data_IF_629280568174
#
_entry.id   IF_629280568174
#
_cell.length_a   1.000
_cell.length_b   1.000
_cell.length_c   1.000
_cell.angle_alpha   90.00
_cell.angle_beta   90.00
_cell.angle_gamma   90.00
#
_symmetry.space_group_name_H-M   'P 1'
#
loop_
_entity.id
_entity.type
_entity.pdbx_description
1 polymer ?
#
# COMPACT_ATOMS: atom_id res chain seq x y z
N UNK A 1 16.18 23.77 7.93
CA UNK A 1 16.55 23.72 6.73
C UNK A 1 16.06 23.51 5.40
N UNK A 2 16.09 24.08 4.79
CA UNK A 2 14.97 24.04 2.90
C UNK A 2 15.26 22.68 2.51
N UNK A 3 14.09 21.91 2.39
CA UNK A 3 13.93 20.29 2.13
C UNK A 3 13.33 20.43 1.08
N UNK A 4 14.40 20.63 0.16
CA UNK A 4 14.07 19.78 -1.68
C UNK A 4 13.92 18.44 -2.03
N UNK A 5 12.57 17.64 -2.96
CA UNK A 5 12.89 16.72 -3.50
C UNK A 5 14.02 16.36 -4.17
N UNK A 6 14.69 15.06 -3.88
CA UNK A 6 16.23 14.47 -4.30
C UNK A 6 15.58 12.70 -5.12
N UNK A 7 15.00 12.71 -6.17
CA UNK A 7 14.81 11.69 -6.40
C UNK A 7 15.77 11.14 -7.56
N UNK A 8 15.76 9.74 -7.49
CA UNK A 8 16.99 8.69 -7.95
C UNK A 8 16.23 8.13 -8.82
N UNK A 9 15.46 7.99 -9.54
CA UNK A 9 14.93 6.70 -10.88
C UNK A 9 13.46 6.44 -9.55
N UNK A 10 12.95 5.69 -8.78
CA UNK A 10 11.55 5.15 -8.31
C UNK A 10 11.44 6.07 -6.93
N UNK A 11 12.75 6.07 -6.20
CA UNK A 11 12.95 6.75 -4.63
C UNK A 11 12.84 8.28 -5.10
N UNK A 12 12.33 8.86 -3.90
CA UNK A 12 12.99 9.92 -3.39
C UNK A 12 13.61 9.84 -1.98
N UNK A 13 14.86 10.22 -2.25
CA UNK A 13 15.70 9.77 -0.74
C UNK A 13 15.78 11.44 0.32
N UNK A 14 14.51 11.88 -0.03
CA UNK A 14 14.36 13.25 0.95
C UNK A 14 12.71 13.40 0.82
N UNK A 15 12.39 13.90 2.63
CA UNK A 15 10.75 13.56 2.39
C UNK A 15 10.91 15.39 3.48
N UNK A 16 9.17 15.65 3.16
CA UNK A 16 9.08 17.15 3.47
C UNK A 16 8.03 17.22 4.51
N UNK A 17 8.87 16.97 6.10
CA UNK A 17 7.76 17.21 7.33
C UNK A 17 6.48 17.61 7.33
N UNK A 18 6.48 18.86 6.67
CA UNK A 18 5.01 19.43 6.70
C UNK A 18 4.24 19.29 5.48
N UNK A 19 4.80 18.55 4.44
CA UNK A 19 3.99 18.48 3.52
C UNK A 19 4.04 17.16 3.62
N UNK A 20 3.82 16.38 4.72
CA UNK A 20 3.80 14.57 4.90
C UNK A 20 2.65 15.17 6.44
N UNK A 21 2.97 15.91 7.14
CA UNK A 21 1.55 16.07 8.14
C UNK A 21 0.54 16.85 7.26
N UNK A 22 0.84 17.60 5.63
CA UNK A 22 -0.84 18.81 5.85
C UNK A 22 -1.77 17.12 4.30
N UNK A 23 -0.85 16.42 4.40
CA UNK A 23 -1.06 15.40 3.00
C UNK A 23 -1.99 14.15 4.11
N UNK A 24 -1.55 14.01 5.61
CA UNK A 24 -1.98 13.16 6.39
C UNK A 24 -3.43 13.79 7.09
N UNK A 25 -3.22 15.25 7.32
CA UNK A 25 -4.14 15.98 7.62
C UNK A 25 -5.67 15.89 6.27
N UNK A 26 -5.05 16.17 5.20
CA UNK A 26 -6.33 16.00 4.00
C UNK A 26 -7.25 14.80 4.58
N UNK A 27 -5.97 13.61 4.30
CA UNK A 27 -6.57 12.41 4.17
C UNK A 27 -7.63 12.08 5.29
N UNK A 28 -7.86 12.63 6.46
CA UNK A 28 -7.83 12.84 7.56
C UNK A 28 -9.40 13.42 7.47
N UNK A 29 -9.04 14.62 6.67
CA UNK A 29 -10.71 15.56 6.71
C UNK A 29 -11.84 14.99 5.42
N UNK A 30 -10.54 13.59 4.51
CA UNK A 30 -11.46 13.29 3.82
C UNK A 30 -12.84 12.34 4.39
N UNK A 31 -11.71 11.20 5.00
CA UNK A 31 -12.82 10.18 5.86
C UNK A 31 -13.53 10.93 7.07
N UNK A 32 -13.27 12.22 7.67
CA UNK A 32 -14.39 12.81 8.82
C UNK A 32 -15.54 13.02 7.50
N UNK A 33 -15.43 13.72 7.01
CA UNK A 33 -16.26 14.05 5.91
C UNK A 33 -17.58 12.80 5.06
N UNK A 34 -16.92 11.95 5.48
CA UNK A 34 -17.48 10.57 5.29
C UNK A 34 -18.72 9.82 5.90
N UNK A 35 -18.33 10.71 7.10
CA UNK A 35 -19.80 10.19 8.56
C UNK A 35 -18.87 8.93 8.68
N UNK A 36 -18.92 8.79 10.00
CA UNK A 36 -19.02 7.48 10.97
C UNK A 36 -19.48 6.57 10.57
N UNK A 37 -18.34 5.71 10.85
CA UNK A 37 -18.93 4.02 10.63
C UNK A 37 -18.58 3.13 11.67
N UNK A 38 -19.00 1.98 11.64
CA UNK A 38 -19.32 1.19 12.79
C UNK A 38 -18.71 0.08 12.24
N UNK A 39 -18.14 -1.05 13.66
CA UNK A 39 -17.65 -1.91 13.05
C UNK A 39 -16.02 -2.60 13.92
N UNK A 40 -14.94 -2.06 13.26
CA UNK A 40 -14.07 -2.71 14.12
C UNK A 40 -13.60 -1.08 15.42
N UNK A 41 -13.19 -2.04 16.29
CA UNK A 41 -13.08 -1.28 17.69
C UNK A 41 -11.44 -0.77 18.03
N UNK A 42 -10.85 -2.28 17.76
CA UNK A 42 -9.33 -2.05 18.56
C UNK A 42 -8.47 -2.87 17.18
N UNK A 43 -7.43 -2.52 16.32
CA UNK A 43 -7.03 -2.80 15.21
C UNK A 43 -5.63 -2.30 15.69
N UNK A 44 -5.06 -3.75 14.50
CA UNK A 44 -3.50 -3.71 14.45
C UNK A 44 -3.15 -3.51 13.43
N UNK A 45 -2.09 -2.74 12.72
CA UNK A 45 -2.04 -2.46 11.15
C UNK A 45 -0.56 -2.45 11.15
N UNK A 46 0.12 -3.82 10.04
CA UNK A 46 1.26 -4.03 10.18
C UNK A 46 1.25 -3.63 8.82
N UNK A 47 2.85 -2.61 8.91
CA UNK A 47 3.10 -1.62 7.49
C UNK A 47 2.10 -0.22 7.38
N UNK A 48 2.09 0.45 8.64
CA UNK A 48 1.04 1.47 8.53
C UNK A 48 1.75 2.88 8.42
N UNK A 49 2.67 2.82 8.00
CA UNK A 49 3.32 3.98 7.72
C UNK A 49 2.85 4.54 6.41
N UNK A 50 2.78 4.32 5.49
CA UNK A 50 2.32 4.62 4.21
C UNK A 50 1.21 3.98 3.04
N UNK A 51 1.03 4.77 2.18
CA UNK A 51 0.00 3.69 0.80
C UNK A 51 -1.35 2.96 1.53
N UNK A 52 -1.58 2.21 1.43
CA UNK A 52 -2.98 1.39 1.35
C UNK A 52 -2.88 1.25 3.29
N UNK A 53 -1.59 0.76 3.53
CA UNK A 53 -1.37 0.57 5.21
C UNK A 53 -2.44 1.67 6.14
N UNK A 54 -1.16 3.43 6.23
CA UNK A 54 -1.57 4.47 6.16
C UNK A 54 -3.17 4.66 5.92
N UNK A 55 -3.55 4.67 4.38
CA UNK A 55 -5.04 4.80 4.76
C UNK A 55 -6.00 3.94 5.59
N UNK A 56 -5.31 2.60 5.52
CA UNK A 56 -6.35 1.90 6.25
C UNK A 56 -6.39 2.07 7.93
N UNK A 57 -5.17 3.10 8.09
CA UNK A 57 -5.16 2.97 9.66
C UNK A 57 -5.83 4.32 10.11
N UNK A 58 -6.14 5.26 9.00
CA UNK A 58 -6.81 6.98 8.94
C UNK A 58 -8.46 6.42 8.87
N UNK A 59 -9.11 5.62 8.04
CA UNK A 59 -10.04 5.58 8.25
C UNK A 59 -10.84 4.38 9.10
N UNK A 60 -9.67 3.45 9.75
CA UNK A 60 -10.13 2.82 11.15
C UNK A 60 -10.11 3.96 12.02
N UNK A 61 -9.21 4.32 12.25
CA UNK A 61 -9.04 5.80 13.29
C UNK A 61 -10.07 6.66 13.22
N UNK A 62 -10.23 7.15 11.97
CA UNK A 62 -11.30 8.45 11.94
C UNK A 62 -12.24 8.84 11.68
N UNK A 63 -12.78 7.26 10.73
CA UNK A 63 -13.89 6.58 10.44
C UNK A 63 -14.76 5.90 11.52
N UNK A 64 -13.83 4.77 11.81
CA UNK A 64 -14.63 3.99 13.13
C UNK A 64 -14.18 4.16 14.04
N UNK A 65 -13.70 4.89 14.44
CA UNK A 65 -13.32 5.32 16.31
C UNK A 65 -12.63 4.48 16.79
N UNK A 66 -12.02 3.87 16.18
CA UNK A 66 -11.13 2.39 16.53
C UNK A 66 -9.47 2.91 17.17
N UNK A 67 -9.48 1.79 18.13
CA UNK A 67 -8.23 2.05 19.06
C UNK A 67 -7.48 1.69 18.01
N UNK A 68 -6.12 2.22 17.05
CA UNK A 68 -4.92 1.85 16.47
C UNK A 68 -3.87 1.38 17.16
N UNK A 69 -3.53 0.34 16.52
CA UNK A 69 -1.47 0.04 16.85
C UNK A 69 -0.99 -0.29 15.65
N UNK A 70 0.01 0.17 15.31
CA UNK A 70 0.81 0.37 14.08
C UNK A 70 2.17 -0.86 14.27
N UNK A 71 2.82 -1.01 13.20
CA UNK A 71 3.76 -1.26 13.07
C UNK A 71 4.58 -0.89 12.00
N UNK A 72 5.82 0.36 11.70
CA UNK A 72 6.34 0.57 10.73
C UNK A 72 7.94 0.48 10.86
N UNK A 73 9.04 0.58 9.25
CA UNK A 73 9.81 0.16 9.54
C UNK A 73 10.64 1.45 8.88
N UNK A 74 10.95 2.46 9.47
CA UNK A 74 11.00 3.57 8.79
C UNK A 74 12.37 4.44 9.81
N UNK A 75 12.89 5.41 8.91
CA UNK A 75 14.23 6.27 9.41
C UNK A 75 14.03 7.44 9.95
N UNK A 76 14.21 7.51 11.03
CA UNK A 76 13.99 8.96 12.05
C UNK A 76 14.86 10.19 11.57
N UNK A 77 14.46 11.01 11.57
CA UNK A 77 15.15 12.32 10.84
C UNK A 77 16.65 12.17 11.79
N UNK A 78 17.69 12.66 11.52
CA UNK A 78 19.38 12.33 12.38
C UNK A 78 20.58 13.60 11.07
N UNK A 79 20.82 14.37 12.03
CA UNK A 79 21.51 15.93 12.17
C UNK A 79 20.81 16.46 10.78
N UNK A 80 21.54 16.70 9.43
CA UNK A 80 20.93 17.35 8.93
C UNK A 80 20.31 16.44 7.60
N UNK A 81 19.78 15.15 7.80
CA UNK A 81 18.90 14.19 6.93
C UNK A 81 17.84 14.12 7.54
N UNK A 82 16.94 14.49 6.49
CA UNK A 82 15.13 14.07 6.78
C UNK A 82 15.17 12.54 6.97
N UNK A 83 14.39 12.58 7.78
CA UNK A 83 13.52 10.84 7.80
C UNK A 83 13.23 10.70 7.36
N UNK A 84 12.64 9.39 6.87
CA UNK A 84 11.43 8.48 5.84
C UNK A 84 10.27 9.68 5.89
N UNK A 85 9.67 9.52 4.63
CA UNK A 85 8.04 10.07 4.65
C UNK A 85 7.40 9.47 5.50
N UNK A 86 7.33 7.72 5.59
CA UNK A 86 6.79 7.01 6.84
C UNK A 86 6.96 7.45 8.00
N UNK A 87 8.07 8.20 8.28
CA UNK A 87 8.37 8.21 9.57
C UNK A 87 7.38 9.86 9.97
N UNK A 88 7.55 11.05 9.26
CA UNK A 88 6.77 12.15 9.09
C UNK A 88 4.79 11.24 9.39
N UNK A 89 4.57 10.95 7.72
CA UNK A 89 3.04 10.58 8.37
C UNK A 89 2.77 10.17 9.36
N UNK A 90 3.79 8.81 10.32
CA UNK A 90 2.94 8.37 11.24
C UNK A 90 2.83 9.26 12.85
N UNK A 91 4.07 10.21 12.43
CA UNK A 91 4.15 11.26 13.79
C UNK A 91 2.71 12.11 13.24
N UNK A 92 2.77 12.84 12.35
CA UNK A 92 1.19 13.47 11.63
C UNK A 92 0.42 13.04 12.40
N UNK A 93 -0.07 11.67 11.78
CA UNK A 93 -1.24 10.60 12.02
C UNK A 93 -1.29 10.27 13.89
N UNK A 94 -0.16 10.22 14.49
CA UNK A 94 -0.61 10.16 16.34
C UNK A 94 -0.85 11.70 16.74
N UNK A 95 0.01 12.37 16.26
CA UNK A 95 -0.80 13.86 16.45
C UNK A 95 -2.17 14.36 16.14
N UNK A 96 -2.73 13.86 14.96
CA UNK A 96 -3.67 13.99 14.61
C UNK A 96 -4.98 13.37 15.63
N UNK A 97 -4.74 11.81 15.58
CA UNK A 97 -5.68 11.10 16.62
C UNK A 97 -5.12 11.21 18.26
N UNK A 98 -3.82 11.98 18.72
CA UNK A 98 -4.33 12.19 20.02
C UNK A 98 -5.29 13.94 20.32
N UNK A 99 -4.92 14.65 19.48
CA UNK A 99 -5.90 15.83 19.70
C UNK A 99 -7.57 14.88 19.60
N UNK A 100 -7.90 14.28 18.92
CA UNK A 100 -8.84 13.88 18.60
C UNK A 100 -9.11 12.83 19.53
N UNK A 101 -8.40 12.62 20.27
CA UNK A 101 -8.87 11.87 21.76
C UNK A 101 -8.96 10.02 21.48
N UNK A 102 -8.18 9.85 20.10
CA UNK A 102 -7.76 8.53 19.62
C UNK A 102 -7.12 8.06 20.18
N UNK A 103 -6.84 6.57 20.20
CA UNK A 103 -5.85 5.55 21.09
C UNK A 103 -5.14 5.75 19.83
N UNK A 104 -3.73 6.25 19.77
CA UNK A 104 -3.01 5.59 18.57
C UNK A 104 -1.52 5.39 18.76
N UNK A 105 -0.68 4.19 18.85
CA UNK A 105 0.60 3.94 18.75
C UNK A 105 1.03 3.58 17.83
N UNK A 106 2.75 3.43 17.69
CA UNK A 106 3.44 2.93 16.78
C UNK A 106 4.48 2.14 16.89
N UNK A 107 4.89 1.08 16.39
CA UNK A 107 6.00 0.72 17.01
C UNK A 107 7.07 0.53 15.74
N UNK A 108 8.52 1.49 15.48
CA UNK A 108 9.52 1.06 14.93
C UNK A 108 10.27 -0.09 14.58
N UNK A 109 9.80 -1.04 13.91
CA UNK A 109 10.67 -2.47 14.24
C UNK A 109 10.23 -3.43 13.21
N UNK A 110 11.25 -4.44 12.63
CA UNK A 110 11.24 -5.19 11.66
C UNK A 110 10.22 -6.04 12.14
N UNK A 111 9.14 -5.65 11.17
CA UNK A 111 7.69 -6.68 11.34
C UNK A 111 7.55 -8.17 11.29
N UNK A 112 8.86 -8.54 10.28
CA UNK A 112 9.51 -10.41 10.46
C UNK A 112 10.02 -10.51 11.71
N UNK A 113 10.68 -9.70 12.60
CA UNK A 113 10.90 -10.19 13.58
C UNK A 113 10.13 -10.72 14.82
N UNK A 114 10.78 -11.98 15.45
CA UNK A 114 10.12 -12.53 17.01
C UNK A 114 9.92 -11.34 17.83
N UNK A 115 10.84 -10.50 17.87
CA UNK A 115 10.91 -9.48 18.70
C UNK A 115 9.66 -8.33 18.40
N UNK A 116 9.65 -8.23 17.45
CA UNK A 116 8.65 -6.48 17.08
C UNK A 116 7.43 -7.46 17.43
N UNK A 117 6.85 -9.21 17.39
CA UNK A 117 5.73 -9.76 17.32
C UNK A 117 5.50 -9.37 18.72
N UNK A 118 6.17 -9.95 19.45
CA UNK A 118 6.34 -9.80 20.49
C UNK A 118 6.10 -9.05 21.47
N UNK A 119 6.74 -7.78 21.38
CA UNK A 119 6.42 -6.24 21.61
C UNK A 119 5.11 -5.78 21.35
N UNK A 120 4.39 -6.45 20.08
CA UNK A 120 2.90 -5.47 19.93
C UNK A 120 2.37 -6.37 20.73
N UNK A 121 2.29 -7.86 21.09
CA UNK A 121 1.73 -8.67 21.65
C UNK A 121 1.72 -7.97 23.43
N UNK A 122 2.89 -7.44 23.97
CA UNK A 122 2.89 -6.84 25.00
C UNK A 122 2.12 -5.85 25.52
N UNK A 123 2.03 -4.88 24.15
CA UNK A 123 1.00 -3.71 24.28
C UNK A 123 -0.25 -3.51 24.17
N UNK A 124 -0.83 -4.89 23.39
CA UNK A 124 -1.91 -5.01 23.43
C UNK A 124 -2.18 -6.03 24.73
N UNK A 125 -1.80 -6.49 25.29
CA UNK A 125 -2.46 -7.05 26.43
C UNK A 125 -2.21 -5.67 27.53
N UNK A 126 -1.32 -4.84 27.62
CA UNK A 126 -1.51 -3.94 28.43
C UNK A 126 -2.41 -2.94 28.34
N UNK A 127 -2.46 -2.31 26.79
CA UNK A 127 -3.29 -1.33 26.29
C UNK A 127 -4.79 -1.55 25.84
N UNK A 128 -4.91 -2.43 25.20
CA UNK A 128 -6.25 -2.88 24.15
C UNK A 128 -6.45 -4.08 24.72
N UNK A 129 -6.51 -5.07 25.79
CA UNK A 129 -6.57 -6.23 25.65
C UNK A 129 -6.28 -7.24 24.81
N UNK A 130 -7.54 -7.05 24.06
CA UNK A 130 -7.53 -8.24 22.35
C UNK A 130 -7.94 -7.26 20.97
N UNK A 131 -7.51 -7.07 20.04
CA UNK A 131 -7.50 -6.62 18.66
C UNK A 131 -8.44 -7.54 18.26
N UNK A 132 -9.66 -6.33 17.19
CA UNK A 132 -11.07 -7.05 16.73
C UNK A 132 -10.60 -6.93 15.21
N UNK A 133 -9.20 -6.32 14.86
CA UNK A 133 -8.90 -6.08 13.08
C UNK A 133 -7.56 -6.29 13.46
N UNK A 134 -7.48 -6.96 12.23
CA UNK A 134 -5.45 -6.97 11.96
C UNK A 134 -5.45 -6.72 10.44
N UNK A 135 -5.17 -5.47 10.01
CA UNK A 135 -4.45 -5.36 8.47
C UNK A 135 -2.91 -5.65 8.17
N UNK A 136 -2.88 -6.57 7.03
CA UNK A 136 -1.39 -7.01 7.04
C UNK A 136 -1.27 -5.52 5.47
N UNK A 137 -0.52 -5.12 5.59
CA UNK A 137 0.31 -4.38 4.78
C UNK A 137 1.67 -4.09 4.45
N UNK A 138 2.25 -5.09 3.81
CA UNK A 138 3.99 -5.37 4.00
C UNK A 138 4.20 -5.62 2.54
N UNK A 139 5.08 -4.52 1.96
CA UNK A 139 5.60 -5.16 0.13
C UNK A 139 7.28 -5.00 0.71
N UNK A 140 7.85 -5.41 0.51
CA UNK A 140 9.21 -5.41 1.36
C UNK A 140 10.12 -5.87 0.08
N UNK A 141 11.62 -5.67 0.29
CA UNK A 141 12.48 -6.17 -1.29
C UNK A 141 13.36 -7.29 -0.41
N UNK A 142 13.23 -7.70 1.09
CA UNK A 142 13.78 -8.55 1.49
C UNK A 142 13.01 -9.22 2.82
N UNK A 143 13.39 -10.39 3.00
CA UNK A 143 13.32 -10.80 4.38
C UNK A 143 14.09 -11.77 5.52
N UNK A 144 14.27 -11.47 6.29
CA UNK A 144 15.75 -12.66 6.96
C UNK A 144 15.05 -13.55 7.68
N UNK A 145 15.11 -14.46 7.38
CA UNK A 145 14.27 -15.64 8.46
C UNK A 145 15.50 -16.64 8.75
N UNK A 146 15.92 -16.30 10.04
CA UNK A 146 16.90 -17.36 10.32
C UNK A 146 18.08 -16.35 10.31
N UNK A 147 19.44 -17.44 9.62
CA UNK A 147 20.51 -16.46 9.20
C UNK A 147 19.88 -16.55 7.69
N UNK A 148 19.18 -16.61 6.85
CA UNK A 148 18.76 -16.60 5.51
C UNK A 148 17.77 -15.31 5.30
N UNK A 149 18.99 -14.88 4.07
CA UNK A 149 18.07 -13.68 3.59
C UNK A 149 17.51 -13.79 2.78
N UNK A 150 15.96 -13.46 2.12
CA UNK A 150 15.32 -14.04 1.10
C UNK A 150 15.21 -12.31 0.44
N UNK A 151 15.37 -12.32 -0.94
CA UNK A 151 15.52 -11.15 -1.48
C UNK A 151 14.01 -11.40 -3.18
N UNK A 152 13.02 -10.36 -2.96
CA UNK A 152 12.02 -10.33 -3.90
C UNK A 152 12.42 -9.86 -5.17
N UNK A 153 12.07 -10.17 -6.15
CA UNK A 153 12.55 -9.86 -7.13
C UNK A 153 10.90 -9.96 -8.20
N UNK A 154 10.90 -8.94 -9.69
CA UNK A 154 9.81 -8.42 -10.33
C UNK A 154 10.29 -9.00 -11.50
N UNK A 155 9.94 -9.86 -11.85
CA UNK A 155 10.27 -10.91 -13.09
C UNK A 155 9.21 -11.55 -13.82
N UNK A 156 9.11 -12.10 -14.84
CA UNK A 156 8.20 -13.02 -15.49
C UNK A 156 8.28 -14.62 -14.77
N UNK A 157 7.47 -15.29 -14.94
CA UNK A 157 7.43 -16.63 -14.93
C UNK A 157 8.00 -17.87 -15.60
N UNK A 158 7.99 -17.61 -16.82
CA UNK A 158 7.65 -18.28 -18.36
C UNK A 158 8.60 -17.51 -19.05
N UNK A 159 8.16 -17.03 -20.29
CA UNK A 159 9.11 -16.22 -21.60
C UNK A 159 9.40 -15.15 -21.31
N UNK A 160 10.42 -14.86 -21.78
CA UNK A 160 10.73 -13.09 -21.24
C UNK A 160 9.29 -12.40 -21.92
N UNK A 161 8.98 -11.23 -21.41
CA UNK A 161 8.06 -10.60 -21.46
C UNK A 161 8.65 -8.89 -22.63
N UNK A 162 8.12 -8.34 -23.61
CA UNK A 162 9.05 -7.10 -23.93
C UNK A 162 7.60 -6.35 -24.13
N UNK A 163 7.59 -4.95 -23.53
CA UNK A 163 6.48 -4.10 -23.41
C UNK A 163 6.68 -2.85 -23.18
N UNK A 164 6.36 -1.97 -23.83
CA UNK A 164 6.20 -0.28 -23.02
C UNK A 164 6.55 0.02 -22.20
N UNK A 165 7.61 0.95 -21.81
CA UNK A 165 7.85 1.58 -20.41
C UNK A 165 8.29 2.96 -20.31
N UNK A 166 8.18 3.96 -19.28
CA UNK A 166 8.79 5.23 -19.55
C UNK A 166 9.88 5.80 -18.67
N UNK A 167 10.02 6.29 -19.15
CA UNK A 167 11.69 6.79 -17.91
C UNK A 167 10.97 8.10 -17.76
N UNK A 168 10.78 8.30 -16.67
CA UNK A 168 9.64 9.24 -16.00
C UNK A 168 10.65 10.48 -15.62
N UNK A 169 12.32 10.41 -16.03
CA UNK A 169 13.10 11.74 -15.61
C UNK A 169 13.00 12.61 -16.35
N UNK A 170 12.60 11.97 -18.07
CA UNK A 170 12.64 12.86 -18.96
C UNK A 170 11.27 12.64 -20.09
N UNK A 171 10.27 11.75 -19.38
CA UNK A 171 9.01 11.32 -20.08
C UNK A 171 9.30 10.73 -21.37
N UNK A 172 10.29 9.77 -21.54
CA UNK A 172 10.50 9.25 -23.02
C UNK A 172 9.91 8.04 -22.92
N UNK A 173 9.41 6.94 -23.93
CA UNK A 173 8.55 5.79 -23.93
C UNK A 173 9.57 5.19 -24.70
N UNK A 174 9.85 3.94 -23.98
CA UNK A 174 10.87 3.21 -24.68
C UNK A 174 10.22 1.44 -24.53
N UNK A 175 11.05 0.77 -25.01
CA UNK A 175 10.63 -0.32 -24.96
C UNK A 175 11.66 -1.02 -23.73
N UNK A 176 11.28 -2.51 -22.82
CA UNK A 176 11.71 -2.83 -22.13
C UNK A 176 11.88 -4.27 -21.95
N UNK A 177 12.85 -5.42 -22.09
CA UNK A 177 12.33 -6.56 -21.75
C UNK A 177 12.88 -7.45 -20.64
N UNK A 178 11.52 -8.05 -20.08
CA UNK A 178 12.02 -8.47 -18.93
C UNK A 178 12.06 -10.04 -18.86
N UNK A 179 13.18 -10.51 -17.82
CA UNK A 179 13.69 -11.80 -18.16
C UNK A 179 12.92 -12.60 -17.26
N UNK A 180 12.73 -14.23 -17.07
CA UNK A 180 12.14 -14.84 -16.42
C UNK A 180 12.73 -15.39 -14.99
N UNK A 181 12.30 -15.19 -14.06
CA UNK A 181 12.93 -15.38 -12.96
C UNK A 181 12.98 -17.30 -12.35
N UNK A 182 14.50 -17.49 -11.77
CA UNK A 182 14.81 -18.86 -11.43
C UNK A 182 13.55 -18.86 -10.62
N UNK A 183 13.66 -20.85 -10.18
CA UNK A 183 12.83 -21.15 -9.44
C UNK A 183 12.94 -20.35 -8.22
N UNK A 184 14.39 -20.49 -7.85
CA UNK A 184 15.01 -19.89 -6.45
C UNK A 184 14.32 -18.21 -5.92
N UNK A 185 14.48 -17.63 -7.42
CA UNK A 185 14.28 -16.09 -7.32
C UNK A 185 12.29 -15.88 -6.89
N UNK A 186 11.77 -16.67 -7.54
CA UNK A 186 10.35 -17.05 -7.27
C UNK A 186 10.34 -17.43 -6.05
N UNK A 187 10.96 -18.33 -5.59
CA UNK A 187 10.75 -18.67 -4.15
C UNK A 187 11.13 -18.24 -3.01
N UNK A 188 12.06 -17.69 -3.19
CA UNK A 188 12.43 -16.00 -2.27
C UNK A 188 11.39 -14.92 -2.53
N UNK A 189 10.99 -14.83 -3.39
CA UNK A 189 9.74 -13.84 -3.54
C UNK A 189 8.67 -14.11 -2.93
N UNK A 190 8.53 -15.45 -3.36
CA UNK A 190 6.80 -15.83 -2.32
C UNK A 190 7.11 -15.89 -0.95
N UNK A 191 8.52 -16.16 -0.32
CA UNK A 191 8.70 -16.21 1.03
C UNK A 191 9.09 -14.61 1.76
N UNK A 192 9.38 -13.70 0.98
CA UNK A 192 9.30 -12.04 1.52
C UNK A 192 8.02 -11.77 1.21
N UNK A 193 7.31 -11.77 0.46
CA UNK A 193 5.69 -11.09 0.35
C UNK A 193 4.54 -12.30 0.14
N UNK A 194 4.69 -13.93 0.78
CA UNK A 194 3.47 -14.23 0.65
C UNK A 194 3.04 -14.43 2.04
N UNK A 195 1.92 -15.19 2.28
CA UNK A 195 1.21 -15.12 3.12
C UNK A 195 1.72 -16.13 4.20
N UNK A 196 3.30 -16.31 4.70
CA UNK A 196 3.60 -17.40 6.20
C UNK A 196 3.75 -16.27 6.85
N UNK A 197 4.22 -14.99 6.95
CA UNK A 197 4.47 -14.22 7.89
C UNK A 197 2.93 -13.66 8.18
N UNK A 198 2.14 -13.37 7.38
CA UNK A 198 0.90 -12.84 7.78
C UNK A 198 -0.01 -14.16 9.24
N UNK A 199 0.47 -15.67 8.74
CA UNK A 199 -0.19 -16.73 9.18
C UNK A 199 0.80 -16.52 10.26
N UNK A 200 2.15 -16.37 10.38
CA UNK A 200 2.76 -16.36 12.05
C UNK A 200 2.39 -15.43 12.60
N UNK A 201 2.02 -14.13 12.33
CA UNK A 201 1.31 -13.18 12.92
C UNK A 201 0.01 -13.84 13.65
N UNK A 202 -0.74 -13.87 12.78
CA UNK A 202 -2.25 -14.69 13.72
C UNK A 202 -1.86 -15.58 14.50
N UNK A 203 -1.08 -16.44 14.37
CA UNK A 203 -1.01 -17.42 15.23
C UNK A 203 0.24 -17.06 16.37
N UNK A 204 1.00 -16.00 16.19
CA UNK A 204 1.27 -15.43 17.45
C UNK A 204 0.55 -14.96 18.50
N UNK A 205 -0.69 -13.81 17.61
CA UNK A 205 -1.51 -13.29 18.45
C UNK A 205 -2.88 -14.26 19.25
N UNK A 206 -2.95 -15.32 18.40
CA UNK A 206 -3.90 -16.27 19.11
C UNK A 206 -3.79 -17.26 20.13
N UNK A 207 -2.49 -16.98 19.96
CA UNK A 207 -0.97 -18.16 21.15
C UNK A 207 -1.11 -17.33 22.34
N UNK A 208 -0.96 -15.55 22.23
CA UNK A 208 -1.12 -15.16 23.41
C UNK A 208 -2.60 -14.46 23.88
N UNK A 209 -3.38 -14.92 23.12
CA UNK A 209 -4.95 -14.78 23.56
C UNK A 209 -5.05 -13.06 23.79
N UNK A 210 -4.66 -12.44 22.18
CA UNK A 210 -4.97 -11.07 22.11
C UNK A 210 -5.71 -10.55 21.20
N UNK A 211 -6.08 -12.00 20.71
CA UNK A 211 -6.96 -11.49 18.96
C UNK A 211 -8.39 -12.13 19.59
N UNK A 212 -9.21 -11.16 18.93
CA UNK A 212 -10.89 -11.34 19.38
C UNK A 212 -11.00 -13.09 18.84
N UNK A 213 -11.81 -13.95 18.83
CA UNK A 213 -12.41 -14.23 18.13
C UNK A 213 -13.52 -14.25 17.13
N UNK A 214 -13.69 -14.61 15.71
CA UNK A 214 -13.89 -14.36 14.51
C UNK A 214 -13.12 -12.95 13.96
N UNK A 215 -11.95 -12.33 14.54
CA UNK A 215 -11.52 -11.36 14.24
C UNK A 215 -11.22 -11.07 12.63
N UNK A 216 -11.66 -9.66 12.26
CA UNK A 216 -11.15 -9.02 10.48
C UNK A 216 -10.20 -9.04 10.43
N UNK A 217 -9.28 -10.25 9.54
CA UNK A 217 -8.13 -9.80 8.70
C UNK A 217 -8.15 -9.64 7.28
N UNK A 218 -6.89 -8.93 6.69
CA UNK A 218 -6.85 -7.67 5.60
C UNK A 218 -5.60 -7.56 4.95
N UNK A 219 -5.19 -8.93 3.71
CA UNK A 219 -3.72 -8.04 3.21
C UNK A 219 -4.39 -8.07 1.89
N UNK A 220 -3.55 -7.47 1.07
CA UNK A 220 -3.63 -6.41 0.26
C UNK A 220 -3.10 -7.19 -1.58
N UNK A 221 -3.65 -7.13 -2.12
CA UNK A 221 -2.95 -7.30 -3.43
C UNK A 221 -3.70 -6.42 -4.80
N UNK A 222 -3.26 -7.25 -6.00
CA UNK A 222 -3.18 -6.32 -7.17
C UNK A 222 -3.33 -7.20 -8.28
N UNK A 223 -4.73 -7.52 -9.28
CA UNK A 223 -4.68 -8.59 -10.39
C UNK A 223 -4.17 -7.71 -11.57
N UNK A 224 -5.13 -6.50 -11.66
CA UNK A 224 -5.08 -5.81 -13.08
C UNK A 224 -5.03 -6.61 -14.39
N UNK A 225 -4.92 -5.77 -15.67
CA UNK A 225 -5.35 -6.20 -16.64
C UNK A 225 -3.95 -7.01 -17.63
N UNK A 226 -4.69 -7.48 -18.70
CA UNK A 226 -4.05 -8.83 -19.29
C UNK A 226 -1.97 -7.66 -19.82
N UNK A 227 -2.23 -6.26 -20.00
CA UNK A 227 -0.63 -5.82 -20.39
C UNK A 227 0.10 -5.54 -19.24
N UNK A 228 -0.35 -6.30 -17.55
CA UNK A 228 0.15 -6.33 -16.77
C UNK A 228 0.46 -7.17 -16.24
N UNK A 229 -0.21 -8.54 -16.62
CA UNK A 229 -0.02 -9.85 -16.59
C UNK A 229 1.04 -10.67 -16.45
N UNK A 230 1.91 -10.53 -17.39
CA UNK A 230 3.42 -11.06 -17.16
C UNK A 230 4.06 -10.34 -15.97
N UNK A 231 4.14 -9.28 -16.09
CA UNK A 231 4.88 -8.86 -14.81
C UNK A 231 4.62 -8.61 -13.67
N UNK A 232 2.82 -9.09 -13.36
CA UNK A 232 2.39 -8.83 -11.92
C UNK A 232 1.86 -10.21 -11.83
N UNK A 233 0.25 -10.26 -12.61
CA UNK A 233 -0.63 -11.38 -11.86
C UNK A 233 -0.13 -12.97 -12.03
N UNK A 234 0.78 -13.29 -13.67
CA UNK A 234 1.64 -14.28 -13.76
C UNK A 234 3.08 -14.23 -13.54
N UNK A 235 3.61 -12.96 -12.76
CA UNK A 235 4.69 -13.04 -12.38
C UNK A 235 5.28 -13.36 -11.09
N UNK A 236 6.81 -13.18 -10.50
CA UNK A 236 6.68 -13.85 -9.65
C UNK A 236 6.72 -13.04 -8.44
N UNK A 237 5.67 -12.02 -8.41
CA UNK A 237 5.34 -10.76 -7.35
C UNK A 237 3.82 -11.69 -7.22
N UNK A 238 3.59 -12.42 -8.23
CA UNK A 238 2.03 -13.26 -8.45
C UNK A 238 1.80 -14.66 -8.03
N UNK A 239 3.55 -15.17 -8.02
CA UNK A 239 2.82 -16.45 -7.02
C UNK A 239 3.21 -16.04 -5.71
N UNK A 240 4.22 -14.76 -5.10
CA UNK A 240 3.79 -14.55 -3.99
C UNK A 240 2.14 -14.25 -2.97
N UNK A 241 1.31 -13.67 -4.30
CA UNK A 241 0.19 -13.42 -3.86
C UNK A 241 -0.87 -14.45 -3.84
N UNK A 242 -0.80 -15.41 -4.59
CA UNK A 242 -1.57 -16.31 -4.87
C UNK A 242 -0.94 -17.60 -3.75
N UNK A 243 0.09 -17.10 -3.04
CA UNK A 243 0.27 -17.75 -2.00
C UNK A 243 -0.16 -17.02 -0.55
N UNK A 244 -0.04 -15.68 -0.74
CA UNK A 244 -0.89 -15.08 0.06
C UNK A 244 -2.61 -14.93 0.39
N UNK A 245 -3.02 -15.54 -1.03
CA UNK A 245 -4.50 -16.59 -0.62
C UNK A 245 -4.98 -17.08 -0.59
N UNK A 246 -3.54 -18.38 -1.05
CA UNK A 246 -4.37 -19.48 0.19
C UNK A 246 -4.09 -19.59 1.42
N UNK A 247 -3.01 -18.76 2.22
CA UNK A 247 -3.03 -18.28 3.64
C UNK A 247 -4.29 -17.42 4.27
N UNK A 248 -5.26 -16.60 3.10
CA UNK A 248 -6.28 -16.30 3.74
C UNK A 248 -7.41 -17.64 3.68
N UNK A 249 -7.14 -18.43 2.93
CA UNK A 249 -8.42 -19.49 3.19
C UNK A 249 -7.75 -20.46 4.55
N UNK A 250 -6.69 -20.89 4.43
CA UNK A 250 -6.02 -21.30 6.16
C UNK A 250 -6.39 -20.56 7.16
N UNK A 251 -6.56 -18.93 7.65
CA UNK A 251 -6.81 -18.10 8.39
C UNK A 251 -8.61 -18.28 8.16
N UNK A 252 -9.53 -18.58 7.11
CA UNK A 252 -10.68 -18.75 7.63
C UNK A 252 -11.22 -19.92 8.14
N UNK A 253 -10.52 -21.32 7.97
CA UNK A 253 -10.51 -22.15 8.88
C UNK A 253 -10.24 -22.37 9.96
N UNK A 254 -9.10 -21.59 10.54
CA UNK A 254 -8.98 -20.96 11.97
C UNK A 254 -10.06 -20.45 12.71
N UNK A 255 -11.28 -19.84 12.05
CA UNK A 255 -12.15 -19.18 12.25
C UNK A 255 -12.07 -17.59 12.31
N UNK A 256 -11.55 -16.99 11.64
CA UNK A 256 -11.11 -15.98 11.55
C UNK A 256 -12.00 -15.26 10.35
N UNK A 257 -12.11 -13.85 9.72
CA UNK A 257 -12.70 -13.26 8.82
C UNK A 257 -11.32 -12.71 7.83
N UNK A 258 -11.53 -13.74 7.20
CA UNK A 258 -9.73 -13.25 6.41
C UNK A 258 -10.01 -13.29 5.13
N UNK A 259 -9.51 -12.05 4.41
CA UNK A 259 -9.54 -11.75 3.33
C UNK A 259 -8.92 -11.37 2.26
N UNK A 260 -8.86 -11.42 0.97
CA UNK A 260 -7.17 -10.37 0.26
C UNK A 260 -8.49 -9.34 -0.13
N UNK A 261 -8.32 -8.06 -0.24
CA UNK A 261 -8.50 -7.08 -1.19
C UNK A 261 -7.37 -6.76 -2.38
N UNK A 262 -8.28 -7.03 -3.22
CA UNK A 262 -7.97 -6.44 -4.65
C UNK A 262 -7.79 -5.23 -5.07
N UNK A 263 -6.78 -4.16 -4.85
CA UNK A 263 -6.62 -3.14 -5.06
C UNK A 263 -6.82 -2.55 -6.28
N UNK A 264 -6.77 -1.56 -6.64
CA UNK A 264 -6.57 -0.76 -8.27
C UNK A 264 -4.86 -0.08 -8.28
N UNK A 265 -4.73 -0.23 -9.45
CA UNK A 265 -3.20 0.64 -9.55
C UNK A 265 -3.30 1.61 -9.66
N UNK A 266 -2.44 2.37 -8.58
CA UNK A 266 -2.07 3.34 -8.04
C UNK A 266 -0.80 3.53 -7.73
N UNK A 267 -0.29 5.03 -7.81
CA UNK A 267 1.34 5.79 -7.46
C UNK A 267 1.26 5.25 -6.04
N UNK A 268 2.67 4.29 -6.11
CA UNK A 268 3.20 3.81 -4.77
C UNK A 268 4.81 3.93 -4.80
N UNK A 269 5.43 3.67 -3.46
CA UNK A 269 6.53 3.39 -3.64
C UNK A 269 6.78 1.86 -4.38
N UNK A 270 5.68 1.02 -3.82
CA UNK A 270 6.26 -0.43 -4.27
C UNK A 270 5.60 0.07 -5.92
N UNK A 271 4.79 0.28 -6.82
CA UNK A 271 4.36 0.30 -8.20
C UNK A 271 5.24 1.21 -8.63
N UNK A 272 5.41 2.19 -8.33
CA UNK A 272 7.01 3.04 -8.56
C UNK A 272 8.32 1.71 -9.33
N UNK A 273 8.38 0.94 -8.81
CA UNK A 273 9.75 -0.23 -9.41
C UNK A 273 9.02 -0.68 -10.50
N UNK A 274 8.25 -1.34 -10.54
CA UNK A 274 7.63 -2.21 -11.29
C UNK A 274 7.46 -1.91 -12.94
N UNK A 275 8.45 -2.37 -13.75
CA UNK A 275 8.24 -2.13 -15.47
C UNK A 275 7.35 -2.27 -15.81
N UNK A 276 6.80 -1.44 -16.99
CA UNK A 276 5.57 -1.27 -17.23
C UNK A 276 4.40 -0.38 -16.67
N UNK A 277 4.75 -0.90 -15.20
CA UNK A 277 3.50 -0.45 -14.30
C UNK A 277 3.37 1.25 -14.15
N UNK A 278 4.55 1.93 -14.86
CA UNK A 278 3.98 3.31 -14.43
C UNK A 278 3.30 4.03 -15.56
N UNK A 279 3.79 3.41 -17.09
CA UNK A 279 3.08 3.63 -18.31
C UNK A 279 1.60 3.35 -17.91
N UNK A 280 1.16 2.19 -18.08
CA UNK A 280 -0.43 1.94 -17.36
C UNK A 280 -0.55 2.46 -16.42
N UNK A 281 -0.12 3.02 -15.21
CA UNK A 281 -1.30 3.86 -14.24
C UNK A 281 -1.32 5.26 -14.63
N UNK A 282 -0.26 5.80 -15.63
CA UNK A 282 -0.31 7.19 -16.11
C UNK A 282 -1.55 7.39 -17.01
N UNK A 283 -1.72 6.36 -17.85
CA UNK A 283 -2.66 5.97 -18.75
C UNK A 283 -4.14 5.97 -17.95
N UNK A 284 -4.00 5.19 -17.54
CA UNK A 284 -5.17 4.96 -16.29
C UNK A 284 -5.67 6.21 -15.77
N UNK A 285 -4.67 6.50 -15.20
CA UNK A 285 -5.12 8.26 -14.31
C UNK A 285 -6.06 9.14 -15.64
N UNK A 286 -5.08 9.10 -16.56
CA UNK A 286 -6.13 10.09 -17.22
C UNK A 286 -7.66 9.23 -17.83
N UNK A 287 -7.67 8.37 -18.25
CA UNK A 287 -9.01 7.83 -18.22
C UNK A 287 -9.78 8.04 -16.96
N UNK A 288 -9.46 7.51 -15.82
CA UNK A 288 -10.41 7.23 -14.65
C UNK A 288 -10.96 9.00 -14.24
N UNK A 289 -9.77 9.68 -14.53
CA UNK A 289 -10.16 10.99 -13.97
C UNK A 289 -10.87 12.03 -14.98
N UNK A 290 -10.63 11.66 -16.32
CA UNK A 290 -11.73 11.93 -17.32
C UNK A 290 -13.44 11.64 -16.94
N UNK A 291 -13.51 10.25 -16.59
CA UNK A 291 -14.31 9.47 -16.15
C UNK A 291 -15.44 9.81 -14.94
N UNK A 292 -14.33 10.20 -13.98
CA UNK A 292 -15.02 10.75 -12.81
C UNK A 292 -14.90 9.58 -11.83
N UNK A 293 -14.03 8.39 -12.02
CA UNK A 293 -13.73 7.18 -10.95
C UNK A 293 -12.49 7.10 -10.18
N UNK A 294 -11.66 8.10 -10.51
CA UNK A 294 -10.63 8.35 -10.04
C UNK A 294 -10.26 7.85 -8.56
N UNK A 295 -9.77 7.09 -7.80
CA UNK A 295 -9.61 6.78 -6.73
C UNK A 295 -8.12 6.84 -6.33
N UNK A 296 -8.02 7.36 -4.96
CA UNK A 296 -6.30 6.86 -4.64
C UNK A 296 -6.36 6.47 -3.12
N UNK A 297 -5.25 6.35 -2.49
CA UNK A 297 -5.13 5.24 -1.26
C UNK A 297 -6.44 5.44 -0.71
N UNK A 298 -6.77 6.78 -0.40
CA UNK A 298 -7.59 7.22 0.89
C UNK A 298 -8.96 6.69 0.59
N UNK A 299 -9.49 7.03 -0.38
CA UNK A 299 -10.68 6.69 -1.21
C UNK A 299 -10.68 5.54 -1.23
N UNK A 300 -10.17 4.38 -1.64
CA UNK A 300 -10.54 3.68 -1.49
C UNK A 300 -10.59 2.33 -0.22
N UNK A 301 -9.33 2.89 0.68
CA UNK A 301 -9.32 2.18 1.76
C UNK A 301 -11.32 2.82 2.82
N UNK A 302 -11.38 4.02 2.63
CA UNK A 302 -12.46 4.93 3.55
C UNK A 302 -13.68 3.70 2.72
N UNK A 303 -14.09 3.38 1.36
CA UNK A 303 -14.57 2.77 0.72
C UNK A 303 -14.44 1.32 1.01
N UNK A 304 -13.79 0.92 1.25
CA UNK A 304 -13.49 -0.67 1.24
C UNK A 304 -14.40 -0.99 3.06
N UNK A 305 -13.97 0.07 3.81
CA UNK A 305 -14.43 -0.10 5.67
C UNK A 305 -15.81 0.58 5.43
N UNK A 306 -16.29 0.94 4.30
CA UNK A 306 -18.06 1.60 4.25
C UNK A 306 -18.41 0.18 3.95
N UNK A 307 -17.83 -0.96 2.92
CA UNK A 307 -18.34 -1.98 3.07
C UNK A 307 -18.68 -2.94 3.83
N UNK A 308 -17.37 -2.70 4.61
CA UNK A 308 -17.14 -3.99 5.49
C UNK A 308 -18.24 -3.39 7.07
N UNK A 309 -18.15 -1.84 7.02
CA UNK A 309 -19.33 -1.74 8.05
C UNK A 309 -20.78 -1.90 7.70
N UNK A 310 -21.25 -1.56 6.65
CA UNK A 310 -22.13 -2.13 5.81
C UNK A 310 -22.53 -3.80 6.34
N UNK A 311 -21.28 -4.31 6.00
CA UNK A 311 -22.08 -6.07 5.78
C UNK A 311 -21.91 -6.88 4.37
N UNK A 312 -21.57 -5.69 3.40
CA UNK A 312 -21.61 -5.71 2.23
C UNK A 312 -20.77 -6.13 1.42
N UNK A 313 -19.76 -6.54 1.23
CA UNK A 313 -18.72 -6.70 0.32
C UNK A 313 -18.76 -7.30 -1.10
N UNK A 314 -18.10 -6.78 -1.92
CA UNK A 314 -18.19 -6.99 -3.22
C UNK A 314 -17.07 -8.02 -3.64
N UNK A 315 -17.60 -8.65 -3.26
CA UNK A 315 -16.60 -10.02 -3.41
C UNK A 315 -17.03 -11.15 -5.36
N UNK A 316 -15.30 -11.54 -5.19
CA UNK A 316 -15.80 -12.35 -6.73
C UNK A 316 -15.67 -13.53 -6.01
N UNK A 317 -16.08 -14.41 -7.47
CA UNK A 317 -16.26 -16.08 -7.37
C UNK A 317 -15.07 -16.95 -6.24
N UNK A 318 -14.10 -16.39 -5.56
CA UNK A 318 -13.20 -17.06 -5.11
C UNK A 318 -13.11 -15.88 -3.84
N UNK A 319 -13.91 -15.23 -3.25
CA UNK A 319 -13.95 -14.68 -2.20
C UNK A 319 -12.99 -13.59 -1.79
N UNK A 320 -12.38 -13.27 -3.23
CA UNK A 320 -11.50 -11.98 -2.45
C UNK A 320 -12.36 -10.77 -2.81
N UNK A 321 -12.20 -8.94 -2.05
CA UNK A 321 -12.92 -8.26 -1.95
C UNK A 321 -12.28 -6.93 -3.22
N UNK A 322 -13.26 -6.92 -4.14
CA UNK A 322 -12.89 -6.43 -5.25
C UNK A 322 -12.96 -5.23 -5.73
N UNK A 323 -12.14 -4.02 -4.59
CA UNK A 323 -12.07 -3.23 -4.65
C UNK A 323 -11.00 -1.86 -6.12
N UNK A 324 -10.67 -2.77 -7.08
CA UNK A 324 -10.07 -2.37 -8.21
C UNK A 324 -11.68 -2.59 -9.23
N UNK A 325 -13.22 -2.57 -9.05
CA UNK A 325 -13.97 -2.78 -10.15
C UNK A 325 -14.22 -1.25 -10.79
N UNK A 326 -13.54 -0.44 -10.03
CA UNK A 326 -13.95 0.70 -11.21
C UNK A 326 -12.54 1.10 -12.23
N UNK A 327 -11.71 0.05 -11.84
CA UNK A 327 -10.44 0.09 -12.77
C UNK A 327 -10.79 -1.05 -13.88
N UNK A 328 -11.53 -2.14 -13.55
CA UNK A 328 -11.45 -3.14 -14.45
C UNK A 328 -12.86 -2.49 -15.32
N UNK A 329 -13.60 -1.76 -15.20
CA UNK A 329 -14.83 -1.75 -15.81
C UNK A 329 -14.35 -1.99 -17.34
N UNK A 330 -14.87 -2.96 -18.31
CA UNK A 330 -15.18 -2.70 -19.80
C UNK A 330 -14.48 -1.75 -20.14
N UNK A 331 -15.70 -0.46 -19.72
CA UNK A 331 -15.36 0.64 -20.84
C UNK A 331 -13.64 1.79 -20.79
N UNK A 332 -13.52 1.16 -19.26
CA UNK A 332 -11.89 1.69 -18.71
C UNK A 332 -11.22 0.92 -19.09
N UNK A 333 -10.97 -0.33 -19.42
CA UNK A 333 -9.75 -1.08 -19.99
C UNK A 333 -9.93 -1.06 -21.23
N UNK A 334 -11.05 -0.75 -22.22
CA UNK A 334 -10.90 -0.67 -23.56
C UNK A 334 -10.50 0.88 -23.90
N UNK A 335 -10.44 1.88 -23.05
CA UNK A 335 -10.14 3.15 -23.45
C UNK A 335 -8.47 3.33 -23.20
N UNK A 336 -8.19 2.49 -22.11
CA UNK A 336 -6.65 2.49 -21.66
C UNK A 336 -5.83 1.70 -22.52
N UNK A 337 -6.69 0.40 -23.73
CA UNK A 337 -6.03 -0.46 -23.84
C UNK A 337 -5.80 0.33 -25.25
N UNK A 338 -6.75 1.52 -25.96
CA UNK A 338 -6.94 2.12 -27.37
C UNK A 338 -5.51 3.13 -26.95
N UNK A 339 -5.95 3.63 -25.91
CA UNK A 339 -4.81 4.89 -25.72
C UNK A 339 -3.16 3.81 -25.36
N UNK A 340 -2.92 3.00 -24.87
CA UNK A 340 -1.86 1.74 -24.82
C UNK A 340 -0.87 1.72 -26.21
N UNK A 341 -1.91 1.42 -26.71
CA UNK A 341 -1.50 1.21 -28.31
C UNK A 341 -1.18 2.05 -29.10
N UNK A 342 -1.57 3.15 -29.35
CA UNK A 342 -0.79 4.57 -29.95
C UNK A 342 -0.43 5.34 -29.38
N UNK A 343 0.02 5.40 -28.13
CA UNK A 343 0.94 6.11 -27.29
C UNK A 343 2.46 6.09 -27.58
N UNK A 344 3.20 7.17 -27.50
CA UNK A 344 4.61 7.19 -27.86
C UNK A 344 5.06 8.11 -27.02
N UNK A 345 6.67 8.68 -27.24
CA UNK A 345 7.32 9.84 -26.75
C UNK A 345 6.37 11.30 -27.37
N UNK A 346 5.82 11.01 -28.33
CA UNK A 346 5.43 12.58 -29.11
C UNK A 346 3.73 13.14 -28.41
N UNK A 347 3.06 12.18 -28.29
CA UNK A 347 1.74 11.88 -28.14
C UNK A 347 1.16 11.78 -26.39
N UNK A 348 2.12 11.54 -25.45
CA UNK A 348 2.26 11.15 -24.38
C UNK A 348 1.51 12.31 -23.55
N UNK A 349 1.28 13.35 -23.83
CA UNK A 349 0.54 14.42 -22.63
C UNK A 349 -0.86 14.23 -23.62
N UNK A 350 -1.19 13.59 -24.44
CA UNK A 350 -2.62 13.34 -25.21
C UNK A 350 -3.20 11.78 -24.50
N UNK A 351 -2.31 11.52 -24.21
CA UNK A 351 -2.60 9.47 -24.04
C UNK A 351 -2.56 9.36 -22.41
N UNK A 352 -1.88 10.12 -21.74
CA UNK A 352 -1.40 9.73 -20.18
C UNK A 352 -1.37 11.11 -19.32
N UNK A 353 -1.63 11.17 -18.15
CA UNK A 353 -1.72 11.81 -16.98
C UNK A 353 -0.49 12.11 -16.63
N UNK A 354 0.41 12.57 -16.96
CA UNK A 354 1.85 12.20 -16.54
C UNK A 354 2.55 13.19 -15.27
N UNK A 355 1.24 14.23 -15.41
CA UNK A 355 1.54 15.54 -14.33
C UNK A 355 1.03 15.43 -12.96
N UNK A 356 0.07 14.49 -13.29
CA UNK A 356 -0.94 13.83 -11.82
C UNK A 356 -0.20 12.76 -11.95
N UNK A 357 0.57 11.68 -12.28
CA UNK A 357 1.62 10.69 -11.97
C UNK A 357 2.84 11.27 -11.63
N UNK A 358 3.47 12.52 -11.26
CA UNK A 358 4.51 13.30 -11.00
C UNK A 358 4.17 14.03 -9.46
N UNK A 359 3.04 14.02 -9.94
CA UNK A 359 2.53 14.95 -8.55
C UNK A 359 1.74 13.87 -7.59
N UNK A 360 1.37 13.13 -7.51
CA UNK A 360 0.93 11.75 -6.58
C UNK A 360 2.16 11.21 -6.39
N UNK A 361 3.52 10.80 -7.04
CA UNK A 361 4.70 9.94 -6.99
C UNK A 361 5.30 11.33 -5.77
N UNK A 362 5.54 12.75 -5.74
CA UNK A 362 6.17 13.70 -4.67
C UNK A 362 5.55 13.97 -3.85
N UNK A 363 4.07 13.79 -3.56
CA UNK A 363 3.09 13.61 -2.74
C UNK A 363 3.35 12.34 -1.60
N UNK A 364 3.74 11.10 -2.12
CA UNK A 364 4.54 9.93 -1.49
C UNK A 364 5.21 10.58 -0.39
N UNK A 365 5.98 11.70 -0.54
CA UNK A 365 7.25 12.16 0.29
C UNK A 365 6.81 13.75 0.90
N UNK A 366 5.69 13.61 0.55
CA UNK A 366 5.68 15.41 1.51
C UNK A 366 5.57 16.61 0.58
N UNK A 367 5.69 16.52 -0.55
CA UNK A 367 5.79 17.38 -1.65
C UNK A 367 4.92 17.92 -2.54
N UNK A 368 4.12 18.98 -3.04
CA UNK A 368 3.24 19.41 -3.94
C UNK A 368 2.05 19.55 -3.10
N UNK A 369 2.21 19.44 -1.91
CA UNK A 369 0.86 19.57 -0.89
C UNK A 369 0.38 21.23 -1.17
N UNK A 370 -0.69 21.07 -1.38
CA UNK A 370 -1.64 22.69 -1.40
C UNK A 370 -0.88 23.61 0.39
N UNK A 371 -1.20 24.70 -0.06
CA UNK A 371 -0.43 25.53 1.61
C UNK A 371 0.79 25.31 2.21
N UNK A 372 1.16 24.72 1.36
CA UNK A 372 2.96 24.31 2.22
C UNK A 372 3.75 25.47 1.77
N UNK A 373 4.92 26.32 2.30
CA UNK A 373 5.71 26.91 1.51
C UNK A 373 6.83 25.88 1.50
N UNK A 374 7.43 25.79 0.28
CA UNK A 374 8.72 24.79 0.18
C UNK A 374 9.88 25.45 0.36
N UNK A 375 9.85 27.21 0.40
CA UNK A 375 11.02 27.53 0.20
C UNK A 375 11.29 27.89 1.96
N UNK A 376 10.57 27.86 2.89
CA UNK A 376 10.71 27.74 4.58
C UNK A 376 11.41 27.19 4.69
N UNK A 377 12.25 27.54 5.88
CA UNK A 377 12.94 26.85 7.13
C UNK A 377 12.16 25.77 8.20
N UNK A 378 12.50 24.71 7.77
CA UNK A 378 11.49 23.42 8.51
C UNK A 378 12.75 22.59 9.47
N UNK A 379 12.28 22.66 10.51
CA UNK A 379 13.02 21.29 11.52
C UNK A 379 12.46 19.75 10.73
N UNK A 380 13.36 19.13 10.87
CA UNK A 380 13.62 17.67 9.98
C UNK A 380 13.47 16.67 10.94
#
# INVERSE_FOLDING_TARGET
>A
MIVEPKVRGFICTTAHPVGCEKIVEREIEYVKSKGELSGVKKALVIGCSMGYGLASRISLAFGMKAATLGVMFDKPASGNKTGTSGWYNTKAFEKFAQADGLYAKTINGDAYSDECKQEIIDIIKRDLGKVDAVIYSLAAPRRQVGETVYKSVLKTTGEPYTNKTIDLRNNTISEVTIEPATAEEIDATVKVMGGEDWEMWIDALKKADVLEDNALTIAYSYIGPSITYPVYFEGSIGRAKAHLFEASKKLREKGLRAYISVNKALVTQSSAAIPVVPLYISILYKVMKENGTHEGCIEQMQRLFEEISADNLNLDSEGRIRMDDLEMKPEIQEKVLELWNKINSENLAECADIDGYHKDFLELFGFGAAGVDYAADVEV
#
